data_IF_533263811018
#
_entry.id   IF_533263811018
#
_cell.length_a   1.000
_cell.length_b   1.000
_cell.length_c   1.000
_cell.angle_alpha   90.00
_cell.angle_beta   90.00
_cell.angle_gamma   90.00
#
_symmetry.space_group_name_H-M   'P 1'
#
loop_
_entity.id
_entity.type
_entity.pdbx_description
1 polymer ?
#
# COMPACT_ATOMS: atom_id res chain seq x y z
N UNK A 1 2.72 -15.44 -33.44
CA UNK A 1 2.14 -13.92 -33.06
C UNK A 1 1.51 -13.64 -31.42
N UNK A 2 2.65 -14.19 -30.42
CA UNK A 2 1.53 -14.16 -29.02
C UNK A 2 2.78 -13.07 -28.49
N UNK A 3 3.53 -12.50 -29.06
CA UNK A 3 4.28 -11.00 -28.37
C UNK A 3 3.24 -9.71 -27.86
N UNK A 4 2.14 -9.53 -28.35
CA UNK A 4 1.57 -8.35 -28.09
C UNK A 4 0.86 -8.07 -26.14
N UNK A 5 0.20 -9.52 -26.20
CA UNK A 5 -0.59 -10.14 -24.93
C UNK A 5 -0.01 -10.17 -23.96
N UNK A 6 1.34 -10.95 -24.28
CA UNK A 6 2.22 -10.84 -22.91
C UNK A 6 2.37 -9.63 -22.16
N UNK A 7 2.95 -8.71 -23.31
CA UNK A 7 3.27 -7.27 -22.85
C UNK A 7 1.95 -6.65 -21.62
N UNK A 8 1.42 -6.25 -23.33
CA UNK A 8 -0.08 -5.81 -22.14
C UNK A 8 -0.12 -5.98 -21.02
N UNK A 9 -0.02 -7.62 -20.57
CA UNK A 9 -0.33 -7.81 -19.50
C UNK A 9 0.79 -7.28 -18.18
N UNK A 10 2.40 -7.32 -18.39
CA UNK A 10 3.02 -6.77 -17.47
C UNK A 10 2.58 -5.32 -17.34
N UNK A 11 2.38 -4.82 -18.58
CA UNK A 11 1.94 -2.78 -18.35
C UNK A 11 0.70 -2.57 -17.03
N UNK A 12 -0.11 -3.67 -17.21
CA UNK A 12 -1.64 -4.18 -16.01
C UNK A 12 -0.84 -4.11 -14.78
N UNK A 13 -0.17 -5.40 -15.12
CA UNK A 13 0.58 -5.58 -13.72
C UNK A 13 1.41 -4.87 -12.96
N UNK A 14 2.21 -4.00 -14.11
CA UNK A 14 2.99 -2.82 -13.38
C UNK A 14 2.20 -1.28 -12.91
N UNK A 15 0.88 -0.99 -13.67
CA UNK A 15 0.00 -0.96 -12.92
C UNK A 15 -0.68 -0.91 -11.41
N UNK A 16 -1.07 -2.34 -11.65
CA UNK A 16 -1.85 -2.48 -10.42
C UNK A 16 -0.09 -2.18 -8.81
N UNK A 17 0.75 -2.63 -9.37
CA UNK A 17 2.02 -2.51 -8.28
C UNK A 17 2.00 -0.89 -8.14
N UNK A 18 2.08 0.20 -9.21
CA UNK A 18 1.72 1.27 -8.91
C UNK A 18 0.71 2.12 -8.20
N UNK A 19 -0.58 1.10 -8.44
CA UNK A 19 -1.78 1.54 -7.50
C UNK A 19 -1.87 1.10 -6.25
N UNK A 20 -0.99 -0.01 -5.70
CA UNK A 20 -0.69 0.04 -4.69
C UNK A 20 -0.39 1.45 -3.37
N UNK A 21 0.56 1.87 -3.90
CA UNK A 21 1.04 3.32 -3.42
C UNK A 21 -0.39 3.83 -2.49
N UNK A 22 -1.24 4.74 -3.67
CA UNK A 22 -2.26 5.36 -3.27
C UNK A 22 -3.40 5.07 -2.64
N UNK A 23 -3.30 3.57 -2.94
CA UNK A 23 -4.34 2.98 -1.71
C UNK A 23 -4.28 2.56 -0.31
N UNK A 24 -2.74 2.36 -0.43
CA UNK A 24 -1.90 2.20 0.54
C UNK A 24 -2.13 3.51 1.74
N UNK A 25 -1.89 4.73 0.82
CA UNK A 25 -1.76 5.60 1.72
C UNK A 25 -3.32 6.14 1.87
N UNK A 26 -4.03 6.17 1.15
CA UNK A 26 -5.40 6.52 1.57
C UNK A 26 -6.11 5.50 2.54
N UNK A 27 -6.02 4.36 2.32
CA UNK A 27 -6.49 3.31 3.54
C UNK A 27 -5.73 3.60 4.44
N UNK A 28 -4.40 4.06 4.82
CA UNK A 28 -3.87 4.45 6.10
C UNK A 28 -4.25 5.88 6.44
N UNK A 29 -4.70 6.79 5.39
CA UNK A 29 -4.96 8.09 6.39
C UNK A 29 -6.53 8.08 6.31
N UNK A 30 -7.49 7.03 6.20
CA UNK A 30 -8.69 6.37 6.93
C UNK A 30 -8.71 5.89 7.83
N UNK A 31 -6.99 5.63 8.24
CA UNK A 31 -7.38 4.70 9.98
C UNK A 31 -7.19 6.22 10.49
N UNK A 32 -6.57 6.98 10.23
CA UNK A 32 -6.42 8.67 11.21
C UNK A 32 -7.54 9.11 11.36
N UNK A 33 -7.66 9.72 13.09
CA UNK A 33 -9.06 9.76 13.66
C UNK A 33 -8.76 12.01 13.52
N UNK A 34 -8.94 12.06 12.49
CA UNK A 34 -8.99 13.46 12.06
C UNK A 34 -10.04 14.17 12.96
N UNK A 35 -10.96 14.02 13.47
CA UNK A 35 -11.89 14.79 14.12
C UNK A 35 -11.49 14.55 15.54
N UNK A 36 -10.67 13.54 16.36
CA UNK A 36 -10.42 13.67 17.95
C UNK A 36 -11.63 12.89 18.72
N UNK A 37 -12.32 11.95 17.57
CA UNK A 37 -13.07 11.25 18.82
C UNK A 37 -12.91 10.56 19.54
N UNK A 38 -11.42 9.72 19.46
CA UNK A 38 -11.33 8.87 20.27
C UNK A 38 -11.62 7.59 20.09
N UNK A 39 -12.46 6.86 19.09
CA UNK A 39 -13.02 6.08 18.58
C UNK A 39 -12.04 4.95 18.09
N UNK A 40 -11.95 4.35 18.67
CA UNK A 40 -11.06 2.81 18.12
C UNK A 40 -11.53 2.25 17.16
N UNK A 41 -10.46 2.27 15.95
CA UNK A 41 -10.96 1.21 14.81
C UNK A 41 -11.06 -0.08 14.82
N UNK A 42 -11.31 -0.93 14.65
CA UNK A 42 -11.66 -2.13 13.96
C UNK A 42 -10.27 -2.99 14.00
N UNK A 43 -9.23 -3.76 14.54
CA UNK A 43 -8.48 -4.26 14.39
C UNK A 43 -7.98 -4.66 12.94
N UNK A 44 -8.65 -4.94 12.63
CA UNK A 44 -8.55 -6.00 10.99
C UNK A 44 -8.43 -4.99 10.47
N UNK A 45 -8.83 -3.57 10.23
CA UNK A 45 -8.31 -1.89 9.13
C UNK A 45 -7.15 -1.91 8.72
N UNK A 46 -6.50 -2.14 10.26
CA UNK A 46 -5.13 -1.47 10.15
C UNK A 46 -4.05 -2.68 9.18
N UNK A 47 -4.96 -4.30 8.58
CA UNK A 47 -4.08 -5.22 7.74
C UNK A 47 -4.01 -4.71 6.46
N UNK A 48 -5.24 -3.99 5.98
CA UNK A 48 -5.82 -3.11 4.72
C UNK A 48 -4.41 -2.41 3.96
N UNK A 49 -3.58 -1.43 4.84
CA UNK A 49 -2.63 -1.41 4.01
C UNK A 49 -1.58 -2.28 3.60
N UNK A 50 -1.69 -3.15 4.72
CA UNK A 50 -0.03 -4.32 4.51
C UNK A 50 -0.71 -5.40 3.12
N UNK A 51 -1.72 -5.73 3.32
CA UNK A 51 -2.62 -5.99 2.08
C UNK A 51 -2.38 -5.53 0.61
N UNK A 52 -3.03 -4.25 0.68
CA UNK A 52 -2.38 -3.47 -0.46
C UNK A 52 -1.16 -3.55 -1.08
N UNK A 53 -0.22 -3.75 -0.30
CA UNK A 53 1.20 -3.33 -0.54
C UNK A 53 1.49 -4.45 -1.20
N UNK A 54 1.10 -5.58 -0.30
CA UNK A 54 1.61 -7.05 -0.17
C UNK A 54 0.69 -7.64 -1.96
N UNK A 55 -0.47 -6.89 -2.56
CA UNK A 55 -1.14 -7.21 -3.80
C UNK A 55 -0.47 -6.44 -4.80
N UNK A 56 0.29 -5.00 -4.78
CA UNK A 56 1.27 -4.41 -5.41
C UNK A 56 2.81 -5.53 -5.57
N UNK A 57 2.98 -5.64 -4.30
CA UNK A 57 4.05 -6.42 -4.84
C UNK A 57 4.28 -7.77 -5.48
N UNK A 58 3.45 -8.46 -5.09
CA UNK A 58 2.86 -9.82 -6.22
C UNK A 58 2.81 -9.31 -7.40
N UNK A 59 2.20 -8.14 -7.54
CA UNK A 59 1.94 -7.86 -8.85
C UNK A 59 3.23 -7.00 -9.69
N UNK A 60 3.92 -6.63 -8.82
CA UNK A 60 5.38 -6.01 -9.32
C UNK A 60 6.57 -7.33 -9.64
N UNK A 61 6.45 -8.02 -8.94
CA UNK A 61 7.26 -9.57 -9.38
C UNK A 61 6.47 -10.07 -10.70
N UNK A 62 5.43 -10.35 -10.29
CA UNK A 62 4.96 -11.24 -12.00
C UNK A 62 5.04 -10.13 -13.00
N UNK A 63 5.41 -8.84 -12.87
CA UNK A 63 5.48 -7.91 -13.85
C UNK A 63 7.08 -7.83 -14.34
N UNK A 64 8.17 -8.71 -13.49
CA UNK A 64 9.26 -8.84 -14.00
C UNK A 64 10.17 -7.58 -12.97
N UNK A 65 9.54 -6.87 -12.42
CA UNK A 65 10.03 -5.66 -11.80
C UNK A 65 9.92 -6.11 -10.10
N UNK A 66 11.22 -6.52 -10.09
CA UNK A 66 11.70 -6.79 -8.57
C UNK A 66 11.66 -5.84 -7.41
N UNK A 67 12.28 -4.92 -8.01
CA UNK A 67 12.62 -3.47 -7.19
C UNK A 67 11.20 -3.02 -6.98
N UNK A 68 10.62 -2.68 -7.73
CA UNK A 68 8.79 -2.19 -7.91
C UNK A 68 8.18 -3.18 -6.70
N UNK A 69 7.91 -4.29 -7.23
CA UNK A 69 7.59 -5.25 -5.87
C UNK A 69 8.25 -5.49 -4.71
N UNK A 70 9.12 -5.14 -4.65
CA UNK A 70 10.01 -5.25 -2.92
C UNK A 70 9.64 -3.90 -2.43
N UNK A 71 9.62 -2.60 -2.99
CA UNK A 71 9.08 -1.71 -2.85
C UNK A 71 7.92 -1.18 -2.67
N UNK A 72 6.81 -2.06 -3.40
CA UNK A 72 5.13 -1.93 -3.11
C UNK A 72 4.93 -2.79 -0.88
N UNK A 73 5.70 -3.86 -1.36
CA UNK A 73 5.71 -4.76 0.13
C UNK A 73 6.06 -3.60 0.78
N UNK A 74 7.46 -3.03 1.12
CA UNK A 74 7.71 -2.37 1.97
C UNK A 74 7.08 -1.26 2.51
N UNK A 75 6.72 -0.40 1.43
CA UNK A 75 5.47 0.87 1.17
C UNK A 75 3.91 -0.02 2.36
N UNK A 76 3.78 -1.07 1.91
CA UNK A 76 2.32 -1.46 2.55
C UNK A 76 2.13 -1.68 4.04
N UNK A 77 3.34 -2.07 4.39
CA UNK A 77 3.78 -2.74 5.83
C UNK A 77 4.86 -0.88 6.16
N UNK A 78 5.06 -0.48 6.26
CA UNK A 78 5.64 0.79 6.58
C UNK A 78 4.36 1.97 6.84
N UNK A 79 3.71 1.83 6.04
CA UNK A 79 2.97 3.42 5.69
C UNK A 79 1.77 3.64 7.01
N UNK A 80 1.44 2.65 7.62
CA UNK A 80 0.67 2.70 9.06
C UNK A 80 1.46 3.01 10.24
N UNK A 81 2.80 2.36 10.52
CA UNK A 81 3.31 2.73 11.77
C UNK A 81 4.64 4.18 11.40
N UNK A 82 4.64 4.56 10.22
CA UNK A 82 5.04 5.77 9.40
C UNK A 82 3.90 6.65 10.13
N UNK A 83 2.83 6.53 9.96
CA UNK A 83 1.59 7.67 10.18
C UNK A 83 1.53 7.84 11.74
N UNK A 84 1.63 6.62 12.24
CA UNK A 84 1.39 7.06 13.36
C UNK A 84 2.55 7.16 14.54
N UNK A 85 3.99 7.26 13.69
CA UNK A 85 5.13 8.35 14.64
C UNK A 85 4.93 9.12 13.64
N UNK A 86 4.57 10.06 13.03
CA UNK A 86 3.92 11.16 12.00
C UNK A 86 3.26 12.22 13.03
N UNK A 87 1.70 11.23 13.18
CA UNK A 87 1.26 11.56 14.26
C UNK A 87 1.32 12.15 15.89
N UNK A 88 1.98 10.80 16.50
CA UNK A 88 2.98 11.36 17.85
C UNK A 88 3.76 12.18 17.60
N UNK A 89 4.15 13.34 16.56
CA UNK A 89 5.30 13.80 16.30
C UNK A 89 4.29 15.12 16.74
N UNK A 90 3.32 14.99 15.94
CA UNK A 90 2.45 16.65 15.65
C UNK A 90 1.84 16.52 16.76
N UNK A 91 1.19 15.66 17.74
CA UNK A 91 -0.05 15.98 18.68
C UNK A 91 0.32 15.37 19.99
N UNK A 92 1.73 14.76 19.92
CA UNK A 92 2.03 14.30 21.03
C UNK A 92 1.39 12.62 21.53
N UNK A 93 2.46 11.75 22.76
CA UNK A 93 1.94 10.69 22.56
C UNK A 93 0.29 10.78 23.69
#
# INVERSE_FOLDING_TARGET
MKAPVREKRKRILATIAWASFPVSTALTLMLLDWQGTGVAKPLWTFALPPVSGLVGGIAGFRAQKEILGAVAVAFGLLCVPVAIFVVGLVYGP
#
